data_IF_456803615821
#
_entry.id   IF_456803615821
#
_cell.length_a   1.000
_cell.length_b   1.000
_cell.length_c   1.000
_cell.angle_alpha   90.00
_cell.angle_beta   90.00
_cell.angle_gamma   90.00
#
_symmetry.space_group_name_H-M   'P 1'
#
loop_
_entity.id
_entity.type
_entity.pdbx_description
1 polymer ?
#
# COMPACT_ATOMS: atom_id res chain seq x y z
N UNK A 1 7.68 15.36 11.49
CA UNK A 1 6.55 14.52 10.03
C UNK A 1 7.42 14.83 9.08
N UNK A 2 6.63 13.90 7.80
CA UNK A 2 6.77 14.07 6.91
C UNK A 2 6.90 15.35 5.85
N UNK A 3 5.91 16.65 6.16
CA UNK A 3 5.75 17.33 5.80
C UNK A 3 6.77 18.44 6.27
N UNK A 4 7.04 17.91 7.82
CA UNK A 4 7.92 18.89 8.19
C UNK A 4 9.57 18.57 7.83
N UNK A 5 9.24 17.53 7.48
CA UNK A 5 11.22 17.22 6.64
C UNK A 5 11.08 17.92 5.29
N UNK A 6 10.01 17.70 4.42
CA UNK A 6 10.37 18.90 3.08
C UNK A 6 9.53 19.63 3.32
N UNK A 7 9.86 20.67 4.27
CA UNK A 7 9.22 21.77 4.43
C UNK A 7 10.32 23.07 3.63
N UNK A 8 11.42 22.49 3.49
CA UNK A 8 12.42 23.95 2.74
C UNK A 8 13.36 23.19 2.11
N UNK A 9 12.83 21.52 1.89
CA UNK A 9 13.74 20.87 0.75
C UNK A 9 12.88 19.96 -0.35
N UNK A 10 13.34 20.07 -1.47
CA UNK A 10 12.49 19.56 -2.90
C UNK A 10 12.90 17.99 -2.41
N UNK A 11 11.75 16.71 -2.96
CA UNK A 11 11.84 15.95 -3.19
C UNK A 11 12.84 15.94 -4.62
N UNK A 12 13.62 14.79 -4.11
CA UNK A 12 14.93 14.80 -5.36
C UNK A 12 13.53 13.85 -6.63
N UNK A 13 13.91 14.02 -7.61
CA UNK A 13 12.91 13.82 -8.75
C UNK A 13 12.92 12.47 -8.95
N UNK A 14 14.03 11.21 -8.42
CA UNK A 14 14.54 10.37 -8.47
C UNK A 14 13.66 9.52 -7.25
N UNK A 15 13.07 10.18 -6.47
CA UNK A 15 12.89 9.63 -5.17
C UNK A 15 11.05 9.48 -5.22
N UNK A 16 10.72 8.15 -4.88
CA UNK A 16 8.96 8.02 -4.54
C UNK A 16 9.24 8.36 -3.22
N UNK A 17 7.83 8.69 -2.55
CA UNK A 17 7.21 8.87 -1.60
C UNK A 17 6.10 8.02 -0.96
N UNK A 18 6.64 7.24 0.00
CA UNK A 18 5.49 6.99 0.83
C UNK A 18 4.92 6.56 2.13
N UNK A 19 3.94 6.15 2.77
CA UNK A 19 3.77 6.37 3.46
C UNK A 19 2.83 4.71 4.22
N UNK A 20 3.40 4.54 4.98
CA UNK A 20 2.25 3.38 6.22
C UNK A 20 1.10 3.26 6.37
N UNK A 21 0.39 2.62 6.04
CA UNK A 21 -1.17 2.26 6.47
C UNK A 21 -1.95 1.04 6.87
N UNK A 22 -1.18 0.72 8.12
CA UNK A 22 -1.49 -0.26 8.52
C UNK A 22 -3.21 -0.40 9.15
N UNK A 23 -3.66 0.59 9.22
CA UNK A 23 -4.95 0.49 10.42
C UNK A 23 -5.41 2.12 9.96
N UNK A 24 -6.71 2.35 10.39
CA UNK A 24 -7.86 3.56 10.24
C UNK A 24 -7.03 4.72 11.38
N UNK A 25 -6.76 3.94 12.27
CA UNK A 25 -6.69 5.45 13.60
C UNK A 25 -5.15 5.73 13.29
N UNK A 26 -4.05 5.01 12.78
CA UNK A 26 -2.91 5.75 12.89
C UNK A 26 -2.00 5.72 11.30
N UNK A 27 -2.74 4.58 10.51
CA UNK A 27 -2.23 4.58 8.98
C UNK A 27 -3.02 5.48 7.98
N UNK A 28 -4.49 5.76 8.05
CA UNK A 28 -4.88 6.78 7.49
C UNK A 28 -4.83 8.09 7.38
N UNK A 29 -4.84 8.25 8.79
CA UNK A 29 -4.21 10.22 8.86
C UNK A 29 -2.83 9.94 7.94
N UNK A 30 -1.71 9.51 7.43
CA UNK A 30 -0.36 9.72 6.70
C UNK A 30 -0.90 9.91 5.50
N UNK A 31 -1.66 9.63 5.04
CA UNK A 31 -2.45 9.79 3.49
C UNK A 31 -2.47 11.51 3.14
N UNK A 32 -2.95 12.13 4.33
CA UNK A 32 -2.99 13.19 4.27
C UNK A 32 -1.73 14.18 4.30
N UNK A 33 -0.46 14.02 5.27
CA UNK A 33 0.52 13.65 5.06
C UNK A 33 1.29 14.06 4.20
N UNK A 34 1.30 12.52 3.28
CA UNK A 34 2.05 12.44 1.82
C UNK A 34 1.76 13.37 0.90
N UNK A 35 0.33 13.82 0.92
CA UNK A 35 -0.28 14.55 -0.29
C UNK A 35 0.22 16.28 -0.03
N UNK A 36 0.43 16.38 1.09
CA UNK A 36 1.00 17.82 1.51
C UNK A 36 2.37 18.25 0.90
N UNK A 37 2.78 17.32 0.74
CA UNK A 37 4.50 16.49 -0.05
C UNK A 37 4.83 16.77 -1.62
N UNK A 38 5.03 17.74 -2.48
CA UNK A 38 5.11 17.87 -3.91
C UNK A 38 6.18 16.76 -4.42
N UNK A 39 5.71 15.32 -4.22
CA UNK A 39 6.73 14.17 -4.93
C UNK A 39 5.71 13.58 -6.03
N UNK A 40 6.82 13.04 -7.09
CA UNK A 40 6.52 12.63 -8.44
C UNK A 40 5.96 11.52 -8.36
N UNK A 41 6.11 11.01 -7.58
CA UNK A 41 5.44 9.19 -7.47
C UNK A 41 5.03 9.44 -5.29
N UNK A 42 3.79 9.39 -5.49
CA UNK A 42 2.87 8.90 -4.31
C UNK A 42 2.46 7.31 -3.74
N UNK A 43 3.25 6.67 -2.86
CA UNK A 43 2.90 5.45 -2.77
C UNK A 43 2.30 5.26 -1.42
N UNK A 44 1.42 4.38 -0.89
CA UNK A 44 0.96 3.46 0.05
C UNK A 44 1.16 2.29 0.61
N UNK A 45 1.98 2.00 1.51
CA UNK A 45 2.20 1.17 1.88
C UNK A 45 1.66 0.34 3.06
N UNK A 46 0.31 -0.42 2.34
CA UNK A 46 -1.06 -1.30 3.53
C UNK A 46 -0.62 -2.30 3.82
N UNK A 47 0.69 -2.33 4.22
CA UNK A 47 1.73 -3.59 4.73
C UNK A 47 2.49 -3.46 6.38
N UNK A 48 1.99 -4.03 7.01
CA UNK A 48 0.78 -5.08 6.74
C UNK A 48 -0.47 -4.75 7.48
N UNK A 49 -0.98 -4.69 6.42
CA UNK A 49 -3.02 -4.79 6.60
C UNK A 49 -3.33 -5.21 7.66
N UNK A 50 -3.89 -4.81 8.81
CA UNK A 50 -4.31 -5.15 10.05
C UNK A 50 -6.04 -5.38 9.93
N UNK A 51 -6.74 -4.70 9.22
CA UNK A 51 -7.95 -4.09 9.38
C UNK A 51 -9.01 -4.15 7.88
N UNK A 52 -9.75 -4.04 7.68
CA UNK A 52 -10.73 -3.12 6.89
C UNK A 52 -10.69 -1.76 7.15
N UNK A 53 -9.78 -0.92 5.71
CA UNK A 53 -9.74 0.03 5.99
C UNK A 53 -11.29 0.94 5.52
N UNK A 54 -12.18 0.59 5.33
CA UNK A 54 -13.33 1.21 4.92
C UNK A 54 -12.72 2.06 3.30
N UNK A 55 -13.81 2.88 2.96
CA UNK A 55 -13.34 3.85 2.23
C UNK A 55 -11.84 4.63 2.13
N UNK A 56 -11.09 4.79 1.32
CA UNK A 56 -9.86 5.20 0.88
C UNK A 56 -9.63 6.15 -0.03
N UNK A 57 -9.24 7.20 0.57
CA UNK A 57 -9.39 8.69 -0.23
C UNK A 57 -7.93 8.67 -1.07
N UNK A 58 -7.92 8.11 -2.17
CA UNK A 58 -7.16 7.87 -2.75
C UNK A 58 -6.47 9.04 -3.80
N UNK A 59 -7.28 9.99 -4.14
CA UNK A 59 -6.48 11.20 -4.39
C UNK A 59 -5.30 11.88 -4.11
N UNK A 60 -4.41 11.83 -5.79
CA UNK A 60 -3.08 11.76 -5.96
C UNK A 60 -2.16 10.96 -5.32
N UNK A 61 -2.69 9.79 -5.39
CA UNK A 61 -1.95 8.54 -4.91
C UNK A 61 -2.03 7.59 -6.26
N UNK A 62 -0.35 7.07 -6.34
CA UNK A 62 -0.10 6.60 -7.79
C UNK A 62 0.36 4.81 -7.52
N UNK A 63 0.23 5.01 -6.35
CA UNK A 63 0.71 3.33 -6.07
C UNK A 63 0.00 2.88 -4.83
N UNK A 64 -0.49 1.34 -4.53
CA UNK A 64 -0.95 1.14 -3.72
C UNK A 64 -0.24 -0.55 -3.52
N UNK A 65 0.53 -0.33 -2.41
CA UNK A 65 1.02 -1.84 -2.03
C UNK A 65 0.20 -2.67 -1.01
N UNK A 66 -0.13 -3.59 -1.05
CA UNK A 66 -1.01 -4.77 0.33
C UNK A 66 -0.23 -5.45 0.02
N UNK A 67 -0.29 -5.95 1.67
CA UNK A 67 0.47 -7.36 2.14
C UNK A 67 0.39 -7.26 3.68
N UNK A 68 0.58 -8.80 3.91
CA UNK A 68 0.23 -9.47 4.92
C UNK A 68 1.66 -9.69 6.13
N UNK A 69 1.20 -9.50 7.33
CA UNK A 69 2.31 -9.61 8.38
C UNK A 69 2.81 -10.99 8.34
N UNK A 70 4.62 -10.72 8.49
CA UNK A 70 5.40 -11.88 8.26
C UNK A 70 5.72 -12.19 10.44
N UNK A 71 5.86 -13.30 10.34
CA UNK A 71 7.15 -13.63 11.83
C UNK A 71 6.36 -14.26 12.62
N UNK A 72 6.99 -14.55 13.39
CA UNK A 72 6.04 -15.48 15.18
C UNK A 72 4.66 -14.93 15.55
N UNK A 73 4.51 -13.69 15.55
CA UNK A 73 3.30 -13.10 16.30
C UNK A 73 2.22 -12.19 15.53
N UNK A 74 2.65 -13.04 14.11
CA UNK A 74 1.87 -12.08 12.67
C UNK A 74 0.23 -12.06 13.08
N UNK A 75 -0.65 -11.14 12.97
CA UNK A 75 -2.00 -10.76 12.64
C UNK A 75 -2.32 -11.57 11.29
N UNK A 76 -3.80 -12.12 11.40
CA UNK A 76 -3.85 -12.86 10.14
C UNK A 76 -4.80 -11.31 9.26
N UNK A 77 -4.02 -11.40 8.15
CA UNK A 77 -5.38 -10.47 6.96
C UNK A 77 -6.27 -11.54 6.52
N UNK A 78 -7.37 -10.69 6.79
CA UNK A 78 -8.51 -11.45 5.75
C UNK A 78 -8.46 -10.91 4.33
N UNK A 79 -8.99 -11.96 3.44
CA UNK A 79 -9.24 -11.95 2.03
C UNK A 79 -9.65 -10.53 1.41
N UNK A 80 -10.96 -10.25 1.74
CA UNK A 80 -11.82 -8.97 1.71
C UNK A 80 -11.09 -8.02 1.72
N UNK A 81 -10.21 -7.56 2.95
CA UNK A 81 -9.87 -6.25 3.10
C UNK A 81 -8.60 -6.21 1.80
N UNK A 82 -7.91 -7.31 1.30
CA UNK A 82 -7.11 -6.70 0.28
C UNK A 82 -7.52 -6.56 -1.10
N UNK A 83 -8.63 -7.20 -1.28
CA UNK A 83 -10.04 -7.36 -2.60
C UNK A 83 -10.30 -5.60 -2.22
N UNK A 84 -11.04 -4.89 -0.89
CA UNK A 84 -11.94 -3.93 -0.82
C UNK A 84 -10.51 -2.75 -1.50
N UNK A 85 -9.78 -2.83 -0.87
CA UNK A 85 -7.84 -2.20 -1.25
C UNK A 85 -7.97 -2.24 -3.12
N UNK A 86 -7.78 -3.10 -3.49
CA UNK A 86 -7.72 -3.64 -5.36
C UNK A 86 -8.29 -3.32 -5.74
N UNK A 87 -10.21 -3.13 -5.31
CA UNK A 87 -11.24 -2.51 -6.43
C UNK A 87 -11.20 -1.12 -5.88
N UNK A 88 -11.07 -0.35 -4.95
CA UNK A 88 -11.10 0.91 -4.58
C UNK A 88 -9.57 1.39 -5.66
N UNK A 89 -8.35 1.01 -6.12
CA UNK A 89 -7.69 1.56 -6.48
C UNK A 89 -7.88 1.16 -8.13
N UNK A 90 -8.47 0.01 -8.87
CA UNK A 90 -9.11 -0.45 -10.24
C UNK A 90 -9.95 0.84 -9.90
N UNK A 91 -11.18 1.33 -9.62
CA UNK A 91 -12.59 2.01 -9.64
C UNK A 91 -11.15 3.61 -9.52
N UNK A 92 -10.28 4.35 -9.08
CA UNK A 92 -9.90 5.23 -9.19
C UNK A 92 -8.60 5.27 -9.98
N UNK A 93 -8.41 4.07 -10.95
CA UNK A 93 -7.25 4.28 -12.12
C UNK A 93 -5.88 4.01 -11.15
N UNK A 94 -6.20 4.02 -9.82
CA UNK A 94 -4.10 3.59 -9.19
C UNK A 94 -3.56 2.06 -9.32
N UNK A 95 -2.14 2.19 -9.46
CA UNK A 95 -1.46 1.01 -9.50
C UNK A 95 -1.87 0.28 -8.36
N UNK A 96 -2.11 -0.93 -8.55
CA UNK A 96 -2.14 -1.93 -7.21
C UNK A 96 -0.62 -2.86 -7.43
N UNK A 97 -0.40 -3.30 -6.33
CA UNK A 97 0.62 -4.90 -5.95
C UNK A 97 -0.06 -5.02 -4.63
N UNK A 98 -0.43 -6.53 -5.00
CA UNK A 98 -0.50 -6.98 -4.04
C UNK A 98 0.92 -8.49 -3.51
N UNK A 99 1.74 -7.64 -2.80
CA UNK A 99 2.69 -7.99 -2.52
C UNK A 99 3.22 -10.03 -1.91
N UNK A 100 2.20 -10.23 -1.13
CA UNK A 100 1.99 -11.60 0.05
C UNK A 100 1.36 -11.93 0.77
N UNK A 101 0.95 -12.86 1.38
CA UNK A 101 -0.05 -13.10 2.39
C UNK A 101 0.24 -12.96 3.89
N UNK A 102 2.11 -13.34 4.18
CA UNK A 102 2.42 -13.16 4.98
C UNK A 102 2.84 -14.40 5.70
N UNK A 103 2.97 -14.53 6.98
CA UNK A 103 3.18 -15.92 7.79
C UNK A 103 1.77 -16.85 7.89
N UNK A 104 -0.01 -16.00 7.44
CA UNK A 104 -0.91 -16.07 7.37
C UNK A 104 -1.71 -16.42 5.86
N UNK A 105 -1.53 -17.69 5.44
CA UNK A 105 -1.84 -17.84 4.05
C UNK A 105 -3.77 -17.83 3.47
N UNK A 106 -4.26 -17.35 2.93
CA UNK A 106 -5.55 -17.23 2.41
C UNK A 106 -6.55 -18.35 2.85
N UNK A 107 -6.26 -19.27 3.07
CA UNK A 107 -6.78 -20.61 3.83
C UNK A 107 -7.25 -20.41 5.17
N UNK A 108 -6.07 -19.30 5.91
CA UNK A 108 -5.78 -19.28 7.69
C UNK A 108 -5.35 -19.80 8.19
N UNK A 109 -3.88 -20.53 7.33
CA UNK A 109 -2.95 -21.40 8.09
C UNK A 109 -1.62 -20.66 7.84
N UNK A 110 -1.31 -21.56 8.86
CA UNK A 110 0.49 -20.54 9.07
C UNK A 110 1.49 -21.34 8.44
N UNK A 111 2.43 -20.73 7.77
CA UNK A 111 3.49 -21.21 6.83
C UNK A 111 4.85 -19.88 6.87
N UNK A 112 5.56 -20.45 5.98
CA UNK A 112 6.43 -19.47 5.72
C UNK A 112 6.01 -18.52 4.47
N UNK A 113 6.33 -16.99 4.54
CA UNK A 113 5.87 -16.15 3.93
C UNK A 113 5.51 -16.80 2.53
N UNK A 114 6.99 -17.26 1.71
CA UNK A 114 7.01 -17.46 0.69
C UNK A 114 5.84 -18.54 0.26
N UNK A 115 6.22 -19.93 1.04
CA UNK A 115 5.05 -20.55 0.69
C UNK A 115 3.33 -20.07 0.70
N UNK A 116 3.05 -19.06 0.88
CA UNK A 116 1.66 -18.72 1.22
C UNK A 116 1.51 -17.74 -0.15
N UNK A 117 2.52 -17.40 -0.52
CA UNK A 117 2.89 -16.73 -1.66
C UNK A 117 2.51 -15.59 -2.15
N UNK A 118 1.74 -15.20 -3.10
CA UNK A 118 1.80 -13.75 -3.97
C UNK A 118 0.06 -13.58 -4.71
N UNK A 119 -1.01 -14.74 -4.44
CA UNK A 119 -2.13 -15.11 -5.93
C UNK A 119 -2.67 -14.06 -4.49
N UNK A 120 -3.72 -13.40 -5.02
CA UNK A 120 -4.92 -12.50 -4.79
C UNK A 120 -5.98 -12.86 -5.42
N UNK A 121 -7.22 -13.69 -5.08
CA UNK A 121 -7.98 -14.42 -5.98
C UNK A 121 -7.34 -14.96 -7.19
N UNK A 122 -6.79 -16.02 -7.11
CA UNK A 122 -5.65 -16.81 -8.02
C UNK A 122 -4.93 -15.84 -8.75
N UNK A 123 -4.58 -14.75 -8.70
CA UNK A 123 -3.71 -13.63 -9.78
C UNK A 123 -2.59 -13.03 -9.13
N UNK A 124 -1.77 -12.85 -9.77
CA UNK A 124 -0.46 -12.23 -9.14
C UNK A 124 -1.05 -10.16 -9.72
N UNK A 125 -0.44 -9.46 -8.78
CA UNK A 125 -1.22 -8.09 -8.85
C UNK A 125 0.27 -7.70 -8.69
N UNK A 126 0.88 -7.22 -10.15
CA UNK A 126 2.04 -6.49 -9.73
C UNK A 126 1.88 -5.10 -10.66
N UNK A 127 1.00 -4.31 -10.76
CA UNK A 127 1.17 -3.22 -11.52
C UNK A 127 2.31 -2.11 -10.41
N UNK A 128 2.73 -0.92 -11.38
CA UNK A 128 3.15 -0.36 -10.73
C UNK A 128 3.33 1.19 -11.36
N UNK A 129 3.32 2.50 -11.03
CA UNK A 129 2.95 3.67 -11.56
C UNK A 129 3.79 4.33 -12.50
N UNK A 130 3.18 4.69 -13.59
CA UNK A 130 4.15 5.01 -14.65
C UNK A 130 5.03 5.97 -14.35
N UNK A 131 5.94 5.58 -14.56
CA UNK A 131 7.17 6.55 -14.68
C UNK A 131 6.89 8.18 -15.36
N UNK A 132 5.72 8.95 -15.41
CA UNK A 132 4.90 9.97 -15.76
C UNK A 132 6.49 11.02 -16.05
N UNK A 133 6.85 10.90 -17.18
CA UNK A 133 7.81 11.79 -18.01
C UNK A 133 7.91 12.95 -17.70
N UNK A 134 9.15 13.96 -17.19
CA UNK A 134 9.07 15.05 -16.59
C UNK A 134 8.38 15.82 -17.23
N UNK A 135 7.46 16.73 -16.21
CA UNK A 135 6.38 17.79 -16.35
C UNK A 135 7.58 19.06 -17.25
N UNK A 136 7.10 18.70 -18.43
CA UNK A 136 7.61 19.89 -19.25
C UNK A 136 6.93 21.35 -18.83
#
# INVERSE_FOLDING_TARGET
>A
RLPDFFANRPVPPNVWLGVTVEDRRHGLPRIEHLRRVPARVRFLSVEPLLEDLGPLDLRGIDWVIVGGESGPAARRMREEWALSVRDQCQAAGVAFTFKQWGTWGPDGIRRDKKANGRLLADRLWEERPESSGALL
#
